data_IF_137429083450
#
_entry.id   IF_137429083450
#
_cell.length_a   1.000
_cell.length_b   1.000
_cell.length_c   1.000
_cell.angle_alpha   90.00
_cell.angle_beta   90.00
_cell.angle_gamma   90.00
#
_symmetry.space_group_name_H-M   'P 1'
#
loop_
_entity.id
_entity.type
_entity.pdbx_description
1 polymer ?
#
# COMPACT_ATOMS: atom_id res chain seq x y z
N UNK A 1 -46.71 -19.96 26.09
CA UNK A 1 -45.11 -20.63 25.29
C UNK A 1 -44.85 -19.62 24.76
N UNK A 2 -44.32 -18.64 25.14
CA UNK A 2 -43.28 -18.34 25.55
C UNK A 2 -41.75 -18.83 25.16
N UNK A 3 -41.04 -17.93 23.97
CA UNK A 3 -40.24 -17.85 24.18
C UNK A 3 -39.02 -16.63 24.04
N UNK A 4 -38.12 -16.19 24.64
CA UNK A 4 -37.77 -15.49 25.30
C UNK A 4 -36.78 -14.31 24.44
N UNK A 5 -36.80 -13.37 24.86
CA UNK A 5 -36.10 -12.00 24.74
C UNK A 5 -34.82 -12.29 24.35
N UNK A 6 -34.01 -11.42 23.30
CA UNK A 6 -32.77 -11.61 23.03
C UNK A 6 -32.12 -10.43 23.60
N UNK A 7 -31.46 -10.40 24.69
CA UNK A 7 -31.38 -9.01 25.72
C UNK A 7 -29.93 -9.22 24.84
N UNK A 8 -29.26 -8.59 23.71
CA UNK A 8 -28.47 -7.91 23.42
C UNK A 8 -27.40 -7.11 25.35
N UNK A 9 -26.75 -7.95 25.71
CA UNK A 9 -25.76 -7.16 27.13
C UNK A 9 -24.91 -6.00 26.30
N UNK A 10 -25.49 -4.82 26.62
CA UNK A 10 -24.33 -3.73 26.08
C UNK A 10 -22.69 -4.60 26.37
N UNK A 11 -22.11 -4.01 25.85
CA UNK A 11 -20.37 -4.17 25.77
C UNK A 11 -19.91 -3.27 26.84
N UNK A 12 -19.63 -3.99 27.98
CA UNK A 12 -19.36 -3.69 29.04
C UNK A 12 -17.87 -2.92 28.97
N UNK A 13 -18.11 -1.58 28.73
CA UNK A 13 -16.87 -0.72 28.66
C UNK A 13 -15.90 -1.14 30.20
N UNK A 14 -14.87 -1.48 29.64
CA UNK A 14 -13.85 -2.13 30.31
C UNK A 14 -13.29 -0.88 30.83
N UNK A 15 -13.47 -0.20 32.00
CA UNK A 15 -12.38 1.07 32.33
C UNK A 15 -10.89 0.88 31.96
N UNK A 16 -10.60 2.59 31.52
CA UNK A 16 -9.26 2.82 30.94
C UNK A 16 -8.49 2.42 32.63
N UNK A 17 -7.35 1.70 32.36
CA UNK A 17 -6.23 1.74 33.15
C UNK A 17 -5.21 2.99 32.50
N UNK A 18 -5.26 4.04 33.35
CA UNK A 18 -4.13 4.86 33.56
C UNK A 18 -2.86 4.09 34.48
N UNK A 19 -1.75 4.48 33.91
CA UNK A 19 -0.51 4.46 34.93
C UNK A 19 -0.30 5.71 36.24
N UNK A 20 -0.74 5.58 37.48
CA UNK A 20 -0.34 6.31 38.92
C UNK A 20 0.74 6.98 38.52
N UNK A 21 0.90 8.54 38.07
CA UNK A 21 1.84 9.48 38.43
C UNK A 21 1.22 10.50 39.68
N UNK A 22 2.50 10.84 39.71
CA UNK A 22 1.83 11.86 41.15
C UNK A 22 2.11 13.21 40.15
N UNK A 23 0.55 13.73 39.32
CA UNK A 23 0.32 15.16 39.21
C UNK A 23 0.45 16.44 40.15
N UNK A 24 1.10 17.20 39.91
CA UNK A 24 1.35 18.81 41.02
C UNK A 24 -0.31 18.71 41.39
N UNK A 25 -0.10 18.95 42.66
CA UNK A 25 -1.18 19.31 43.58
C UNK A 25 -2.22 20.76 43.35
N UNK A 26 -1.76 21.53 42.64
CA UNK A 26 -2.53 22.39 41.69
C UNK A 26 -3.65 21.76 40.53
N UNK A 27 -3.26 21.09 39.95
CA UNK A 27 -4.31 20.84 39.18
C UNK A 27 -6.19 20.32 39.60
N UNK A 28 -6.71 21.58 39.82
CA UNK A 28 -8.44 21.32 40.21
C UNK A 28 -8.83 20.65 38.83
N UNK A 29 -8.80 19.75 38.66
CA UNK A 29 -9.20 18.44 37.71
C UNK A 29 -8.70 17.14 37.92
N UNK A 30 -10.05 16.65 38.71
CA UNK A 30 -9.20 15.01 39.31
C UNK A 30 -8.76 14.17 37.31
N UNK A 31 -7.86 13.38 37.66
CA UNK A 31 -7.69 12.29 36.86
C UNK A 31 -8.56 11.80 35.83
N UNK A 32 -9.97 10.98 36.88
CA UNK A 32 -11.10 10.67 36.75
C UNK A 32 -11.59 11.40 35.39
N UNK A 33 -11.82 12.79 35.48
CA UNK A 33 -12.33 14.16 34.84
C UNK A 33 -11.61 13.70 33.41
N UNK A 34 -10.28 14.17 33.55
CA UNK A 34 -9.40 14.16 32.55
C UNK A 34 -9.78 12.89 31.75
N UNK A 35 -9.99 11.50 32.24
CA UNK A 35 -10.23 10.39 31.38
C UNK A 35 -11.23 10.49 30.98
N UNK A 36 -12.51 11.04 31.33
CA UNK A 36 -13.86 10.91 30.83
C UNK A 36 -13.79 11.98 29.81
N UNK A 37 -13.39 13.33 30.28
CA UNK A 37 -13.29 13.80 28.62
C UNK A 37 -12.57 13.26 27.62
N UNK A 38 -11.35 12.61 27.49
CA UNK A 38 -10.94 11.76 26.77
C UNK A 38 -11.33 10.78 25.87
N UNK A 39 -12.39 9.94 26.56
CA UNK A 39 -13.24 9.29 26.42
C UNK A 39 -13.99 9.55 25.55
N UNK A 40 -14.76 10.70 25.94
CA UNK A 40 -15.97 11.48 25.20
C UNK A 40 -15.34 12.18 23.93
N UNK A 41 -13.91 12.62 23.83
CA UNK A 41 -13.20 13.23 22.84
C UNK A 41 -12.97 11.93 21.90
N UNK A 42 -12.73 10.46 22.45
CA UNK A 42 -11.94 9.57 21.40
C UNK A 42 -13.14 9.44 21.02
N UNK A 43 -14.84 9.22 21.50
CA UNK A 43 -15.74 8.50 20.89
C UNK A 43 -16.29 9.77 19.44
N UNK A 44 -15.80 10.80 19.97
CA UNK A 44 -16.14 11.83 18.58
C UNK A 44 -15.20 11.94 17.57
N UNK A 45 -13.86 11.83 18.39
CA UNK A 45 -12.60 12.41 17.14
C UNK A 45 -11.49 10.78 17.62
N UNK A 46 -11.42 9.28 17.21
CA UNK A 46 -10.91 8.96 17.17
C UNK A 46 -9.24 9.47 16.74
N UNK A 47 -8.56 8.83 17.93
CA UNK A 47 -7.05 8.72 17.68
C UNK A 47 -6.48 8.05 16.25
N UNK A 48 -6.09 8.75 15.53
CA UNK A 48 -5.64 7.97 14.00
C UNK A 48 -4.68 7.28 14.36
N UNK A 49 -4.30 6.16 13.57
CA UNK A 49 -3.61 5.08 14.21
C UNK A 49 -2.44 5.74 13.31
N UNK A 50 -2.31 6.72 12.39
CA UNK A 50 -1.38 6.90 11.74
C UNK A 50 -0.47 7.87 12.04
N UNK A 51 1.11 7.79 12.00
CA UNK A 51 1.69 8.66 12.38
C UNK A 51 2.00 10.32 12.19
N UNK A 52 1.62 10.43 10.77
CA UNK A 52 1.52 11.75 10.55
C UNK A 52 0.24 12.26 10.15
N UNK A 53 -0.63 11.47 10.66
CA UNK A 53 -2.38 11.89 11.09
C UNK A 53 -2.29 12.22 12.39
N UNK A 54 -1.43 11.85 13.11
CA UNK A 54 -1.15 12.09 15.05
C UNK A 54 -1.09 13.34 15.18
N UNK A 55 0.20 14.11 14.52
CA UNK A 55 -0.02 14.98 14.37
C UNK A 55 -1.04 16.44 14.05
N UNK A 56 -1.31 15.98 12.83
CA UNK A 56 -2.81 17.44 12.44
C UNK A 56 -3.70 16.69 13.34
N UNK A 57 -4.05 15.43 13.86
CA UNK A 57 -5.16 15.29 14.96
C UNK A 57 -4.71 15.87 16.36
N UNK A 58 -3.32 15.49 16.76
CA UNK A 58 -3.02 16.26 18.17
C UNK A 58 -3.61 18.23 17.51
N UNK A 59 -2.72 18.32 16.58
CA UNK A 59 -3.48 20.21 16.71
C UNK A 59 -4.71 20.67 17.02
N UNK A 60 -5.16 19.27 16.17
CA UNK A 60 -6.80 20.08 16.18
C UNK A 60 -7.71 19.80 17.06
N UNK A 61 -7.36 18.91 18.25
CA UNK A 61 -7.31 18.72 19.28
C UNK A 61 -7.36 19.75 19.95
N UNK A 62 -5.94 20.34 20.09
CA UNK A 62 -5.60 21.87 20.74
C UNK A 62 -5.98 23.05 20.39
N UNK A 63 -6.41 23.07 19.17
CA UNK A 63 -7.11 24.11 18.36
C UNK A 63 -8.61 24.11 19.22
N UNK A 64 -9.19 23.13 19.24
CA UNK A 64 -10.30 22.70 20.26
C UNK A 64 -10.57 23.11 21.52
N UNK A 65 -9.63 22.76 21.96
CA UNK A 65 -9.07 23.07 23.53
C UNK A 65 -8.50 24.28 23.67
N UNK A 66 -7.98 25.11 22.45
CA UNK A 66 -8.08 27.05 22.57
C UNK A 66 -9.22 27.63 21.86
N UNK A 67 -9.90 26.94 21.50
CA UNK A 67 -10.86 27.49 21.20
C UNK A 67 -12.26 27.27 22.95
N UNK A 68 -12.18 26.59 23.58
CA UNK A 68 -12.97 26.16 24.89
C UNK A 68 -12.51 27.14 26.13
N UNK A 69 -11.53 27.46 25.53
CA UNK A 69 -10.38 28.17 26.91
C UNK A 69 -10.44 29.38 26.86
N UNK A 70 -11.09 29.93 25.93
CA UNK A 70 -11.46 31.57 25.94
C UNK A 70 -11.11 32.54 27.14
N UNK A 71 -10.79 32.07 28.23
CA UNK A 71 -10.02 32.74 29.93
C UNK A 71 -9.00 32.35 29.81
N UNK A 72 -7.72 33.34 30.13
CA UNK A 72 -6.70 32.98 30.11
C UNK A 72 -6.35 32.40 31.50
N UNK A 73 -7.07 30.91 32.12
CA UNK A 73 -6.46 31.19 33.45
C UNK A 73 -5.45 29.47 33.08
N UNK A 74 -4.63 29.90 34.11
CA UNK A 74 -3.34 28.64 33.80
C UNK A 74 -3.90 27.16 34.27
N UNK A 75 -5.25 27.06 34.84
CA UNK A 75 -5.41 25.88 35.21
C UNK A 75 -5.77 24.82 33.91
N UNK A 76 -6.76 25.91 32.83
CA UNK A 76 -7.24 25.15 31.79
C UNK A 76 -5.58 24.87 30.67
N UNK A 77 -4.71 25.08 30.55
CA UNK A 77 -3.31 25.08 29.95
C UNK A 77 -2.75 23.76 30.76
N UNK A 78 -2.74 24.20 31.87
CA UNK A 78 -2.29 22.78 32.61
C UNK A 78 -2.98 21.19 32.18
N UNK A 79 -4.47 21.40 32.05
CA UNK A 79 -5.24 20.54 32.29
C UNK A 79 -5.18 19.92 30.35
N UNK A 80 -5.06 20.95 29.48
CA UNK A 80 -4.99 20.61 27.85
C UNK A 80 -3.24 20.17 27.90
N UNK A 81 -2.29 20.25 28.29
CA UNK A 81 -0.85 19.49 28.58
C UNK A 81 -1.15 18.60 29.20
N UNK A 82 -1.71 18.06 30.45
CA UNK A 82 -2.24 16.81 30.93
C UNK A 82 -2.79 16.46 30.25
N UNK A 83 -4.20 16.37 29.07
CA UNK A 83 -4.45 15.63 28.51
C UNK A 83 -3.90 14.90 27.31
N UNK A 84 -3.13 16.17 26.49
CA UNK A 84 -1.75 15.18 25.60
C UNK A 84 -0.74 14.56 25.83
N UNK A 85 -0.36 14.91 26.75
CA UNK A 85 0.49 14.00 27.84
C UNK A 85 0.16 12.29 27.61
N UNK A 86 -1.67 12.57 29.15
CA UNK A 86 -1.94 11.06 28.80
C UNK A 86 -2.34 10.44 27.08
N UNK A 87 -2.36 11.32 26.26
CA UNK A 87 -2.91 10.52 25.21
C UNK A 87 -1.46 10.06 24.63
N UNK A 88 -0.68 10.60 24.67
CA UNK A 88 0.44 10.16 24.16
C UNK A 88 1.26 9.19 24.62
N UNK A 89 0.65 8.50 25.87
CA UNK A 89 1.05 7.01 26.90
C UNK A 89 -0.05 6.24 26.37
N UNK A 90 -1.22 6.71 25.54
CA UNK A 90 -2.35 5.55 25.54
C UNK A 90 -2.10 4.33 24.51
N UNK A 91 -2.20 3.44 24.84
CA UNK A 91 -2.09 2.14 24.09
C UNK A 91 -3.82 1.54 24.22
N UNK A 92 -3.92 1.21 22.83
CA UNK A 92 -5.52 0.88 22.63
C UNK A 92 -5.42 -0.55 22.93
N UNK A 93 -6.45 -1.34 22.55
CA UNK A 93 -6.82 -2.26 22.27
C UNK A 93 -5.85 -3.19 21.90
N UNK A 94 -5.24 -4.43 22.89
CA UNK A 94 -3.66 -4.79 22.47
C UNK A 94 -3.82 -5.64 21.26
N UNK A 95 -4.49 -6.12 20.45
CA UNK A 95 -5.12 -6.78 19.89
C UNK A 95 -4.24 -8.53 20.07
N UNK A 96 -3.53 -8.97 21.14
CA UNK A 96 -2.70 -9.73 21.21
C UNK A 96 -3.13 -11.03 20.83
N UNK A 97 -4.61 -11.21 20.63
CA UNK A 97 -5.20 -12.83 20.20
C UNK A 97 -5.44 -13.05 19.02
N UNK A 98 -5.36 -14.01 18.15
CA UNK A 98 -5.65 -13.91 16.87
C UNK A 98 -7.28 -13.61 16.67
N UNK A 99 -6.86 -13.17 15.43
CA UNK A 99 -9.37 -13.25 14.91
C UNK A 99 -9.21 -14.89 15.00
N UNK A 100 -10.64 -14.65 14.99
CA UNK A 100 -11.82 -16.22 14.90
C UNK A 100 -11.34 -16.80 13.83
N UNK A 101 -11.59 -17.97 14.27
CA UNK A 101 -11.21 -18.76 12.66
C UNK A 101 -12.43 -19.02 11.79
N UNK A 102 -13.69 -19.29 12.52
CA UNK A 102 -14.90 -18.89 11.88
C UNK A 102 -14.76 -17.41 10.92
N UNK A 103 -14.72 -16.38 11.74
CA UNK A 103 -14.70 -15.10 10.80
C UNK A 103 -13.02 -15.17 9.59
N UNK A 104 -12.44 -16.20 10.02
CA UNK A 104 -11.50 -16.09 9.00
C UNK A 104 -11.96 -17.13 7.60
N UNK A 105 -12.86 -18.06 7.93
CA UNK A 105 -13.06 -19.08 7.08
C UNK A 105 -14.09 -18.24 6.17
N UNK A 106 -15.06 -17.47 7.27
CA UNK A 106 -16.17 -16.62 6.51
C UNK A 106 -15.52 -15.64 5.47
N UNK A 107 -14.56 -15.19 5.83
CA UNK A 107 -14.27 -14.79 4.34
C UNK A 107 -13.63 -14.96 3.49
N UNK A 108 -12.68 -16.11 3.77
CA UNK A 108 -12.72 -16.85 2.31
C UNK A 108 -13.44 -17.08 1.40
N UNK A 109 -14.57 -17.72 2.32
CA UNK A 109 -15.90 -17.91 1.07
C UNK A 109 -16.60 -16.66 1.01
N UNK A 110 -16.42 -16.09 0.74
CA UNK A 110 -17.03 -14.59 0.06
C UNK A 110 -16.54 -14.42 -1.42
N UNK A 111 -17.55 -14.45 -2.27
CA UNK A 111 -17.47 -13.95 -3.60
C UNK A 111 -16.07 -13.42 -3.76
N UNK A 112 -14.96 -14.07 -4.78
CA UNK A 112 -13.50 -13.21 -5.58
C UNK A 112 -13.35 -13.58 -6.70
N UNK A 113 -13.21 -12.24 -6.79
CA UNK A 113 -12.42 -12.01 -8.05
C UNK A 113 -11.39 -12.32 -8.58
N UNK A 114 -10.76 -13.68 -9.20
CA UNK A 114 -9.67 -14.21 -9.34
C UNK A 114 -8.54 -12.70 -9.99
N UNK A 115 -7.42 -12.52 -9.49
CA UNK A 115 -6.64 -12.06 -9.87
C UNK A 115 -6.15 -11.58 -11.32
N UNK A 116 -6.26 -10.49 -11.71
CA UNK A 116 -5.56 -10.75 -13.47
C UNK A 116 -6.04 -11.15 -14.49
N UNK A 117 -7.91 -11.54 -13.96
CA UNK A 117 -9.02 -12.45 -15.05
C UNK A 117 -9.27 -11.22 -16.01
N UNK A 118 -10.54 -11.54 -17.00
CA UNK A 118 -11.30 -10.52 -17.67
C UNK A 118 -11.92 -9.56 -16.54
N UNK A 119 -12.76 -10.38 -15.78
CA UNK A 119 -14.01 -9.73 -14.78
C UNK A 119 -12.69 -8.64 -13.84
N UNK A 120 -11.77 -9.41 -13.26
CA UNK A 120 -11.29 -8.35 -12.79
C UNK A 120 -10.31 -7.09 -12.94
N UNK A 121 -10.40 -7.11 -14.24
CA UNK A 121 -10.19 -5.91 -14.98
C UNK A 121 -11.50 -5.02 -15.94
N UNK A 122 -12.46 -5.19 -15.32
CA UNK A 122 -14.18 -5.02 -15.90
C UNK A 122 -14.26 -4.53 -14.56
N UNK A 123 -14.14 -4.93 -13.26
CA UNK A 123 -14.72 -4.63 -11.88
C UNK A 123 -13.95 -3.43 -11.70
N UNK A 124 -12.54 -3.71 -11.89
CA UNK A 124 -11.74 -2.33 -11.75
C UNK A 124 -12.56 -1.03 -12.38
N UNK A 125 -12.39 -1.12 -13.99
CA UNK A 125 -13.06 0.23 -14.32
C UNK A 125 -14.46 0.42 -13.40
N UNK A 126 -15.15 -0.12 -12.87
CA UNK A 126 -17.01 0.69 -12.02
C UNK A 126 -16.34 0.56 -10.41
N UNK A 127 -15.10 -0.21 -10.02
CA UNK A 127 -15.39 0.17 -8.75
C UNK A 127 -13.69 0.56 -8.36
N UNK A 128 -13.71 2.12 -7.50
CA UNK A 128 -12.33 2.51 -6.72
C UNK A 128 -11.82 1.25 -6.21
N UNK A 129 -10.46 1.32 -5.83
CA UNK A 129 -9.95 -0.08 -5.45
C UNK A 129 -8.43 0.31 -4.67
N UNK A 130 -8.17 -0.08 -3.87
CA UNK A 130 -7.33 0.17 -2.40
C UNK A 130 -6.06 0.82 -2.32
N UNK A 131 -5.67 0.00 -3.87
CA UNK A 131 -4.29 0.96 -4.59
C UNK A 131 -4.83 2.46 -5.70
N UNK A 132 -5.68 2.78 -5.37
CA UNK A 132 -6.30 4.24 -6.06
C UNK A 132 -6.96 5.13 -5.08
N UNK A 133 -6.75 4.83 -3.71
CA UNK A 133 -8.11 5.63 -3.01
C UNK A 133 -7.04 6.84 -2.62
N UNK A 134 -5.93 6.71 -2.20
CA UNK A 134 -5.22 7.95 -1.84
C UNK A 134 -5.23 8.85 -2.99
N UNK A 135 -5.27 8.46 -4.47
CA UNK A 135 -5.42 9.53 -5.22
C UNK A 135 -6.89 10.42 -5.40
N UNK A 136 -7.79 9.93 -4.68
CA UNK A 136 -9.08 10.90 -4.32
C UNK A 136 -8.73 11.92 -3.47
N UNK A 137 -7.81 11.85 -2.54
CA UNK A 137 -7.07 12.88 -1.78
C UNK A 137 -5.93 13.47 -2.49
N UNK A 138 -5.48 13.13 -3.43
CA UNK A 138 -4.42 13.49 -4.23
C UNK A 138 -4.65 14.98 -4.59
N UNK A 139 -3.85 15.13 -5.44
CA UNK A 139 -4.04 16.85 -6.22
C UNK A 139 -5.31 17.10 -7.01
N UNK A 140 -5.43 18.29 -7.47
CA UNK A 140 -6.94 18.39 -8.14
C UNK A 140 -6.75 17.42 -9.61
N UNK A 141 -5.66 17.41 -9.84
CA UNK A 141 -4.98 17.58 -11.47
C UNK A 141 -5.03 15.56 -11.13
N UNK A 142 -4.69 15.09 -9.82
CA UNK A 142 -4.39 13.68 -9.73
C UNK A 142 -5.98 12.98 -9.30
N UNK A 143 -6.54 13.60 -8.47
CA UNK A 143 -8.30 12.92 -8.35
C UNK A 143 -8.86 13.44 -10.00
N UNK A 144 -8.70 14.51 -10.58
CA UNK A 144 -9.52 14.54 -11.86
C UNK A 144 -9.62 13.34 -13.14
N UNK A 145 -7.87 13.13 -12.67
CA UNK A 145 -7.33 12.01 -14.02
C UNK A 145 -8.04 10.67 -13.98
N UNK A 146 -8.16 10.28 -12.24
CA UNK A 146 -8.97 9.35 -11.91
C UNK A 146 -10.88 9.19 -12.19
N UNK A 147 -11.00 10.34 -12.17
CA UNK A 147 -12.05 10.49 -12.08
C UNK A 147 -12.52 10.55 -14.29
N UNK A 148 -11.33 10.95 -15.11
CA UNK A 148 -11.78 10.81 -16.37
C UNK A 148 -11.71 9.04 -16.29
N UNK A 149 -10.82 8.51 -15.82
CA UNK A 149 -10.49 7.29 -16.12
C UNK A 149 -12.24 6.21 -15.31
N UNK A 150 -12.23 6.39 -14.18
CA UNK A 150 -13.45 5.58 -13.73
C UNK A 150 -14.82 5.80 -14.64
N UNK A 151 -14.95 7.41 -15.25
CA UNK A 151 -15.85 7.37 -15.84
C UNK A 151 -16.13 7.27 -17.46
N UNK A 152 -14.89 6.19 -17.93
CA UNK A 152 -14.63 5.88 -19.39
C UNK A 152 -14.04 7.04 -20.09
N UNK A 153 -13.92 8.39 -19.72
CA UNK A 153 -13.31 8.94 -20.99
C UNK A 153 -11.93 9.33 -20.96
N UNK A 154 -11.14 8.56 -20.00
CA UNK A 154 -10.27 8.28 -20.08
C UNK A 154 -9.54 7.44 -20.53
N UNK A 155 -9.12 6.23 -21.75
CA UNK A 155 -8.49 4.86 -21.28
C UNK A 155 -7.18 4.84 -20.72
N UNK A 156 -7.71 3.46 -19.44
CA UNK A 156 -6.60 2.99 -19.08
C UNK A 156 -5.17 2.72 -20.19
N UNK A 157 -4.08 2.81 -19.94
CA UNK A 157 -3.23 1.81 -20.47
C UNK A 157 -3.71 0.73 -19.91
N UNK A 158 -3.49 -0.35 -20.92
CA UNK A 158 -3.92 -1.37 -20.91
C UNK A 158 -3.23 -2.14 -19.74
N UNK A 159 -3.46 -2.49 -18.80
CA UNK A 159 -2.50 -3.39 -17.53
C UNK A 159 -2.40 -4.76 -18.69
N UNK A 160 -1.62 -4.67 -19.53
CA UNK A 160 -1.22 -6.49 -20.02
C UNK A 160 -1.31 -7.55 -19.32
N UNK A 161 -2.00 -8.46 -19.43
CA UNK A 161 -2.20 -9.76 -19.02
C UNK A 161 -0.65 -10.39 -18.82
N UNK A 162 -0.15 -10.80 -17.52
CA UNK A 162 0.78 -11.50 -17.19
C UNK A 162 1.87 -11.47 -17.71
N UNK A 163 2.65 -9.90 -18.21
CA UNK A 163 4.17 -10.04 -18.87
C UNK A 163 4.62 -10.37 -17.83
N UNK A 164 5.29 -11.56 -17.66
CA UNK A 164 6.86 -12.26 -16.90
C UNK A 164 7.42 -11.81 -18.13
N UNK A 165 8.42 -10.88 -17.65
CA UNK A 165 9.71 -10.46 -18.22
C UNK A 165 10.74 -10.63 -17.75
N UNK A 166 12.28 -10.64 -18.52
CA UNK A 166 13.32 -10.93 -18.60
C UNK A 166 13.65 -9.99 -17.76
N UNK A 167 14.62 -10.35 -16.49
CA UNK A 167 15.26 -9.38 -15.85
C UNK A 167 16.07 -8.18 -15.94
N UNK A 168 16.35 -8.35 -17.59
CA UNK A 168 17.09 -7.11 -18.76
C UNK A 168 15.82 -5.86 -18.69
N UNK A 169 14.67 -6.40 -18.82
CA UNK A 169 13.15 -5.63 -18.99
C UNK A 169 12.19 -5.11 -18.23
N UNK A 170 12.70 -5.94 -16.41
CA UNK A 170 11.81 -5.51 -15.62
C UNK A 170 11.90 -4.21 -14.76
N UNK A 171 10.73 -3.42 -15.10
CA UNK A 171 10.69 -1.91 -14.39
C UNK A 171 10.38 -2.22 -12.58
N UNK A 172 10.29 -1.39 -12.11
CA UNK A 172 9.68 -1.33 -10.54
C UNK A 172 8.46 -2.17 -10.37
N UNK A 173 7.33 -2.23 -12.11
CA UNK A 173 6.22 -3.13 -11.32
C UNK A 173 6.51 -4.16 -11.02
N UNK A 174 6.87 -4.89 -12.14
CA UNK A 174 7.51 -6.10 -12.70
C UNK A 174 8.08 -6.93 -11.50
N UNK A 175 9.47 -5.65 -10.87
CA UNK A 175 10.21 -6.25 -9.90
C UNK A 175 9.43 -6.44 -8.68
N UNK A 176 8.11 -5.61 -8.33
CA UNK A 176 7.06 -6.25 -7.51
C UNK A 176 6.41 -7.60 -7.16
N UNK A 177 6.15 -7.72 -8.79
CA UNK A 177 5.52 -8.93 -9.11
C UNK A 177 6.19 -10.02 -8.92
N UNK A 178 7.69 -9.72 -9.56
CA UNK A 178 8.50 -11.50 -9.00
C UNK A 178 8.87 -11.89 -7.64
N UNK A 179 9.12 -10.30 -6.78
CA UNK A 179 9.13 -10.97 -5.60
C UNK A 179 7.77 -10.69 -4.22
N UNK A 180 6.68 -10.61 -4.90
CA UNK A 180 5.92 -10.85 -3.83
C UNK A 180 5.79 -11.89 -3.00
N UNK A 181 6.11 -13.11 -4.22
CA UNK A 181 5.96 -14.43 -3.97
C UNK A 181 7.35 -14.64 -2.99
N UNK A 182 8.54 -14.28 -3.05
CA UNK A 182 9.78 -14.33 -2.68
C UNK A 182 9.50 -14.31 -0.68
N UNK A 183 8.81 -12.64 -1.08
CA UNK A 183 8.33 -12.74 0.50
C UNK A 183 7.91 -13.45 1.09
N UNK A 184 6.32 -13.66 0.34
CA UNK A 184 5.84 -15.16 1.27
C UNK A 184 6.33 -16.18 1.68
N UNK A 185 7.06 -16.67 0.60
CA UNK A 185 8.03 -17.80 1.32
C UNK A 185 9.36 -18.00 2.33
N UNK A 186 10.05 -16.50 2.60
CA UNK A 186 10.24 -16.09 3.68
C UNK A 186 9.53 -15.66 4.97
N UNK A 187 8.42 -15.67 4.78
CA UNK A 187 7.44 -14.98 5.82
C UNK A 187 6.95 -16.58 6.55
N UNK A 188 6.36 -17.28 5.86
CA UNK A 188 5.70 -19.13 5.74
C UNK A 188 7.35 -19.67 6.80
N UNK A 189 8.04 -19.16 6.00
CA UNK A 189 9.81 -19.86 7.13
C UNK A 189 9.67 -19.26 8.00
N UNK A 190 9.73 -17.96 8.44
CA UNK A 190 10.12 -17.38 9.80
C UNK A 190 9.15 -16.76 10.98
N UNK A 191 8.01 -17.38 10.16
CA UNK A 191 6.31 -16.96 11.21
C UNK A 191 6.00 -18.58 11.21
N UNK A 192 6.70 -19.45 10.59
CA UNK A 192 5.81 -20.80 10.26
C UNK A 192 4.68 -20.33 10.15
N UNK A 193 4.20 -20.02 9.23
CA UNK A 193 3.00 -19.23 9.27
C UNK A 193 2.44 -19.80 7.62
N UNK A 194 0.65 -20.23 7.90
CA UNK A 194 0.26 -20.22 6.45
C UNK A 194 -0.31 -19.25 5.89
N UNK A 195 0.32 -18.53 4.61
CA UNK A 195 -0.39 -17.60 4.01
C UNK A 195 -1.00 -18.27 2.81
N UNK A 196 -2.70 -17.40 2.76
CA UNK A 196 -3.54 -18.27 1.81
C UNK A 196 -3.35 -16.52 0.76
N UNK A 197 -3.65 -16.79 -0.85
CA UNK A 197 -3.66 -16.07 -1.53
C UNK A 197 -5.06 -15.87 -1.43
N UNK A 198 -5.34 -14.22 -1.68
CA UNK A 198 -6.82 -13.88 -1.91
C UNK A 198 -7.53 -13.36 -3.38
N UNK A 199 -8.11 -13.47 -3.85
CA UNK A 199 -9.05 -12.59 -4.74
C UNK A 199 -9.32 -11.08 -4.94
N UNK A 200 -10.01 -10.64 -5.52
CA UNK A 200 -10.23 -9.12 -5.23
C UNK A 200 -11.98 -9.56 -4.26
N UNK A 201 -11.80 -8.81 -3.20
CA UNK A 201 -13.06 -8.72 -2.54
C UNK A 201 -13.83 -7.22 -3.14
N UNK A 202 -15.18 -7.55 -2.89
CA UNK A 202 -16.16 -6.08 -2.96
C UNK A 202 -16.63 -5.89 -1.85
N UNK A 203 -16.47 -4.72 -1.57
CA UNK A 203 -17.10 -4.11 -0.08
C UNK A 203 -18.74 -4.57 -0.05
N UNK A 204 -19.20 -4.67 1.16
CA UNK A 204 -20.47 -5.23 1.59
C UNK A 204 -21.52 -4.62 1.37
N UNK A 205 -21.16 -3.36 1.71
CA UNK A 205 -22.31 -2.20 1.24
C UNK A 205 -22.39 -1.71 0.50
N UNK A 206 -21.11 -0.95 0.33
CA UNK A 206 -20.54 0.34 -0.68
C UNK A 206 -20.41 -0.64 -2.47
N UNK A 207 -20.96 -1.09 -2.87
CA UNK A 207 -20.46 -1.94 -4.09
C UNK A 207 -19.71 -1.12 -5.14
N UNK A 208 -19.21 -0.03 -4.66
CA UNK A 208 -18.38 0.93 -6.19
C UNK A 208 -16.97 0.72 -5.13
N UNK A 209 -16.71 0.17 -4.12
CA UNK A 209 -15.21 -0.40 -3.22
C UNK A 209 -14.72 -1.66 -3.62
N UNK A 210 -13.71 -1.83 -3.61
CA UNK A 210 -13.10 -2.89 -3.86
C UNK A 210 -11.51 -2.99 -3.53
N UNK A 211 -10.99 -4.17 -2.87
CA UNK A 211 -9.69 -4.69 -2.07
C UNK A 211 -9.25 -5.63 -2.91
N UNK A 212 -7.95 -6.07 -3.18
CA UNK A 212 -7.07 -6.95 -3.12
C UNK A 212 -5.79 -6.85 -2.45
N UNK A 213 -5.79 -7.61 -1.44
CA UNK A 213 -4.86 -8.09 -0.04
C UNK A 213 -3.88 -9.20 -0.90
N UNK A 214 -2.67 -8.65 -0.39
CA UNK A 214 -1.60 -9.56 -1.06
C UNK A 214 -1.76 -11.09 -0.36
N UNK A 215 -2.04 -11.42 0.77
CA UNK A 215 -2.31 -12.40 1.58
C UNK A 215 -3.30 -12.38 2.45
N UNK A 216 -3.65 -13.69 2.69
CA UNK A 216 -4.57 -14.26 4.44
C UNK A 216 -3.37 -14.46 5.13
N UNK A 217 -3.50 -14.28 6.51
CA UNK A 217 -2.47 -15.52 7.19
C UNK A 217 -3.36 -15.92 8.38
N UNK A 218 -3.19 -17.43 7.95
CA UNK A 218 -4.36 -18.15 8.25
C UNK A 218 -4.24 -18.45 9.63
N UNK A 219 -2.82 -19.15 10.07
CA UNK A 219 -1.79 -19.49 11.39
C UNK A 219 -0.71 -18.63 11.23
N UNK A 220 0.00 -18.82 12.17
CA UNK A 220 1.43 -18.63 12.59
C UNK A 220 2.05 -19.19 13.70
N UNK A 221 2.52 -19.90 13.94
CA UNK A 221 3.53 -20.85 15.13
C UNK A 221 3.95 -20.02 15.93
N UNK A 222 4.81 -18.92 15.22
CA UNK A 222 5.82 -17.81 16.10
C UNK A 222 5.41 -16.67 16.73
N UNK A 223 4.16 -16.27 15.84
CA UNK A 223 3.39 -15.22 16.01
C UNK A 223 1.79 -15.49 16.20
N UNK A 224 1.06 -16.19 17.07
CA UNK A 224 0.27 -16.68 16.72
C UNK A 224 -0.87 -14.74 16.76
N UNK A 225 -1.05 -14.19 17.06
CA UNK A 225 -1.97 -13.12 17.20
C UNK A 225 -1.84 -12.47 16.08
N UNK A 226 -1.09 -12.80 14.90
CA UNK A 226 -1.02 -12.64 13.38
C UNK A 226 -2.13 -13.36 12.71
N UNK A 227 -2.94 -14.37 13.03
CA UNK A 227 -3.66 -15.47 12.48
C UNK A 227 -5.08 -14.63 12.31
N UNK A 228 -5.72 -14.86 11.06
CA UNK A 228 -6.34 -14.05 10.64
C UNK A 228 -6.17 -12.36 9.76
N UNK A 229 -5.17 -12.22 9.83
CA UNK A 229 -4.70 -10.65 9.55
C UNK A 229 -4.57 -10.67 8.25
N UNK A 230 -4.59 -9.70 7.44
CA UNK A 230 -4.28 -9.17 6.08
C UNK A 230 -2.98 -9.23 5.91
N UNK A 231 -2.35 -9.61 4.91
CA UNK A 231 -0.81 -9.44 4.20
C UNK A 231 -0.75 -8.28 3.07
N UNK A 232 -0.10 -7.09 3.07
CA UNK A 232 0.21 -5.95 2.11
C UNK A 232 2.01 -5.88 1.92
N UNK A 233 2.50 -6.24 0.92
CA UNK A 233 3.66 -6.54 0.67
C UNK A 233 4.66 -5.13 -0.45
N UNK A 234 5.25 -4.87 -0.32
CA UNK A 234 6.40 -4.00 -1.12
C UNK A 234 7.31 -4.27 -0.97
N UNK A 235 8.20 -4.31 -2.42
CA UNK A 235 9.18 -4.64 -2.56
C UNK A 235 10.02 -3.32 -3.52
N UNK A 236 10.29 -2.14 -2.43
CA UNK A 236 10.84 -1.25 -3.72
C UNK A 236 12.48 -1.51 -3.90
N UNK A 237 12.35 -1.18 -5.22
CA UNK A 237 13.46 -0.88 -6.31
C UNK A 237 15.12 -0.13 -5.38
N UNK A 238 14.57 1.05 -4.98
CA UNK A 238 14.94 2.12 -4.96
C UNK A 238 14.71 2.70 -3.65
N UNK A 239 14.00 3.08 -3.18
CA UNK A 239 13.26 3.67 -1.79
C UNK A 239 13.83 2.94 -0.47
N UNK A 240 14.66 3.32 0.39
CA UNK A 240 15.11 2.83 1.79
C UNK A 240 13.71 2.52 2.76
N UNK A 241 13.84 1.49 2.89
CA UNK A 241 12.81 0.66 3.34
C UNK A 241 12.90 1.06 5.14
N UNK A 242 11.78 0.87 6.14
CA UNK A 242 11.69 1.19 7.37
C UNK A 242 11.75 2.52 8.00
N UNK A 243 11.41 3.58 7.34
CA UNK A 243 11.41 4.78 7.70
C UNK A 243 10.14 5.14 8.83
N UNK A 244 8.95 4.57 7.61
CA UNK A 244 7.66 4.82 8.06
C UNK A 244 6.88 4.01 7.14
N UNK A 245 5.35 4.33 6.82
CA UNK A 245 4.45 3.74 6.11
C UNK A 245 3.84 4.75 5.48
N UNK A 246 4.48 5.05 4.30
CA UNK A 246 3.99 5.71 3.18
C UNK A 246 2.65 5.80 3.28
N UNK A 247 2.01 6.90 3.59
CA UNK A 247 0.33 7.42 3.46
C UNK A 247 -0.24 6.98 2.30
N UNK A 248 0.16 6.83 1.06
CA UNK A 248 -0.57 6.15 0.01
C UNK A 248 -0.89 4.32 0.50
N UNK A 249 0.10 3.85 1.01
CA UNK A 249 -0.06 2.42 1.71
C UNK A 249 -0.71 2.19 2.61
N UNK A 250 -1.26 3.35 3.50
CA UNK A 250 -1.82 3.56 4.75
C UNK A 250 -3.32 3.53 4.21
N UNK A 251 -3.69 4.55 3.17
CA UNK A 251 -4.82 4.55 2.45
C UNK A 251 -5.37 3.00 1.96
N UNK A 252 -4.51 2.68 1.35
CA UNK A 252 -4.42 1.36 0.64
C UNK A 252 -4.95 0.02 1.70
N UNK A 253 -4.35 0.44 2.75
CA UNK A 253 -4.41 -0.96 3.56
C UNK A 253 -6.31 -0.74 4.55
N UNK A 254 -6.31 0.58 5.20
CA UNK A 254 -7.49 0.75 5.41
C UNK A 254 -8.41 0.85 4.76
N UNK A 255 -8.40 0.79 3.33
CA UNK A 255 -9.39 0.30 2.49
C UNK A 255 -9.65 -1.25 2.77
N UNK A 256 -8.32 -2.27 2.42
CA UNK A 256 -8.70 -3.48 2.50
C UNK A 256 -9.35 -3.56 3.97
N UNK A 257 -8.63 -2.82 5.02
CA UNK A 257 -9.35 -3.67 6.34
C UNK A 257 -11.10 -3.15 6.78
N UNK A 258 -11.30 -2.35 5.97
CA UNK A 258 -12.73 -1.70 5.34
C UNK A 258 -13.90 -3.12 4.39
N UNK A 259 -12.95 -3.05 3.34
CA UNK A 259 -13.63 -4.28 2.43
C UNK A 259 -13.72 -5.82 2.96
N UNK A 260 -12.62 -5.93 3.78
CA UNK A 260 -12.83 -7.53 4.24
C UNK A 260 -13.35 -7.64 5.14
N UNK A 261 -13.22 -6.53 6.52
CA UNK A 261 -14.02 -6.28 7.55
C UNK A 261 -13.02 -7.17 8.91
N UNK A 262 -11.51 -6.88 8.11
CA UNK A 262 -10.67 -7.66 8.77
C UNK A 262 -10.11 -6.51 9.59
N UNK A 263 -9.53 -6.68 11.41
CA UNK A 263 -9.51 -5.72 11.97
C UNK A 263 -8.12 -5.37 11.47
N UNK A 264 -6.77 -5.90 11.05
CA UNK A 264 -5.35 -5.86 11.00
C UNK A 264 -4.59 -6.45 10.10
N UNK A 265 -3.90 -5.45 8.78
CA UNK A 265 -2.69 -5.57 8.38
C UNK A 265 -1.33 -5.90 8.68
N UNK A 266 -0.92 -7.16 8.11
CA UNK A 266 0.99 -6.66 8.08
C UNK A 266 1.19 -5.94 6.95
N UNK A 267 1.79 -5.28 7.51
CA UNK A 267 2.67 -4.29 6.12
C UNK A 267 3.98 -5.17 6.45
N UNK A 268 4.76 -5.17 5.38
CA UNK A 268 5.63 -6.06 4.95
C UNK A 268 6.79 -4.70 3.94
N UNK A 269 7.82 -4.46 4.02
CA UNK A 269 8.59 -4.03 3.16
C UNK A 269 9.96 -4.91 2.96
N UNK A 270 10.46 -5.28 1.81
CA UNK A 270 11.41 -6.25 1.14
C UNK A 270 12.22 -5.42 0.56
N UNK A 271 13.88 -5.28 0.52
CA UNK A 271 14.79 -5.30 0.31
C UNK A 271 15.45 -6.57 -0.53
N UNK A 272 15.49 -6.25 -1.87
CA UNK A 272 16.15 -7.59 -2.42
C UNK A 272 17.43 -6.83 -3.83
N UNK A 273 17.85 -7.78 -4.29
CA UNK A 273 19.30 -7.62 -5.20
C UNK A 273 19.02 -9.06 -6.06
N UNK A 274 18.93 -8.92 -7.16
CA UNK A 274 19.88 -9.82 -7.75
C UNK A 274 21.35 -9.92 -8.20
N UNK A 275 22.14 -11.22 -7.91
CA UNK A 275 23.48 -11.17 -7.64
C UNK A 275 23.93 -12.46 -8.52
N UNK A 276 24.72 -12.11 -8.69
CA UNK A 276 26.21 -13.40 -9.69
C UNK A 276 26.21 -14.50 -8.49
N UNK A 277 26.88 -15.80 -9.26
CA UNK A 277 27.05 -16.65 -8.23
C UNK A 277 28.59 -16.61 -7.69
N UNK A 278 28.47 -16.86 -6.56
CA UNK A 278 29.46 -16.87 -5.74
C UNK A 278 29.55 -15.22 -4.72
N UNK A 279 28.06 -14.69 -4.65
CA UNK A 279 27.94 -14.24 -4.17
C UNK A 279 28.25 -14.34 -2.14
N UNK A 280 28.66 -13.17 -1.27
CA UNK A 280 28.42 -13.42 -0.19
C UNK A 280 27.14 -13.55 0.21
N UNK A 281 27.06 -14.73 1.08
CA UNK A 281 25.68 -15.29 1.44
C UNK A 281 25.19 -14.73 2.71
N UNK A 282 24.15 -13.82 3.15
CA UNK A 282 23.65 -13.50 4.22
C UNK A 282 23.81 -14.51 5.56
N UNK A 283 23.61 -13.95 6.33
CA UNK A 283 24.20 -14.56 7.62
C UNK A 283 22.57 -15.23 7.67
N UNK A 284 21.09 -14.85 7.05
CA UNK A 284 19.67 -15.34 7.29
C UNK A 284 19.70 -16.56 5.74
N UNK A 285 18.68 -17.45 6.25
CA UNK A 285 18.59 -18.03 4.63
C UNK A 285 17.77 -17.26 3.90
N UNK A 286 17.79 -16.10 3.76
CA UNK A 286 17.17 -15.24 2.24
C UNK A 286 18.05 -14.96 0.76
N UNK A 287 17.93 -16.12 1.07
CA UNK A 287 18.48 -16.14 -0.88
C UNK A 287 18.18 -17.34 -1.34
N UNK A 288 17.86 -17.27 -2.63
CA UNK A 288 17.30 -18.64 -3.41
C UNK A 288 17.72 -18.63 -5.09
N UNK A 289 16.68 -19.00 -5.75
CA UNK A 289 16.45 -18.82 -7.06
C UNK A 289 15.33 -18.56 -7.76
N UNK A 290 15.35 -17.85 -8.57
CA UNK A 290 14.01 -17.43 -9.49
C UNK A 290 14.25 -17.95 -11.04
N UNK A 291 13.24 -18.88 -11.41
CA UNK A 291 13.67 -19.03 -13.14
C UNK A 291 12.65 -18.65 -13.73
N UNK A 292 12.69 -18.16 -14.25
CA UNK A 292 11.66 -17.33 -16.15
C UNK A 292 11.72 -18.58 -16.52
N UNK A 293 10.42 -18.92 -16.91
CA UNK A 293 9.77 -20.37 -17.53
C UNK A 293 9.19 -19.52 -18.83
N UNK A 294 9.92 -19.63 -19.89
CA UNK A 294 9.28 -19.76 -21.38
C UNK A 294 8.30 -21.14 -22.03
N UNK A 295 7.77 -20.08 -22.69
CA UNK A 295 6.41 -21.70 -23.35
C UNK A 295 6.19 -21.09 -24.76
N UNK A 296 6.24 -21.89 -25.36
CA UNK A 296 6.60 -21.86 -26.93
C UNK A 296 5.25 -21.54 -27.33
N UNK A 297 5.57 -20.12 -28.91
CA UNK A 297 4.56 -19.23 -28.87
C UNK A 297 4.33 -19.88 -30.21
N UNK A 298 3.29 -20.39 -31.12
CA UNK A 298 3.13 -20.61 -32.21
C UNK A 298 3.30 -19.18 -33.48
N UNK A 299 2.82 -18.46 -32.98
CA UNK A 299 2.46 -17.19 -33.67
C UNK A 299 3.84 -16.68 -33.94
N UNK A 300 4.53 -16.11 -32.87
CA UNK A 300 6.16 -15.19 -32.81
C UNK A 300 7.10 -16.22 -32.92
N UNK A 301 6.44 -18.03 -33.63
CA UNK A 301 7.54 -19.29 -33.68
C UNK A 301 8.53 -18.67 -32.56
N UNK A 302 8.40 -18.48 -31.33
CA UNK A 302 9.60 -17.97 -30.14
C UNK A 302 8.68 -18.75 -28.61
N UNK A 303 10.00 -18.65 -27.82
CA UNK A 303 9.44 -19.21 -26.74
C UNK A 303 9.23 -17.51 -26.13
N UNK A 304 8.21 -17.54 -25.56
CA UNK A 304 8.20 -16.00 -24.70
C UNK A 304 7.89 -16.61 -23.26
N UNK A 305 8.41 -15.85 -22.48
CA UNK A 305 7.72 -15.65 -21.10
C UNK A 305 6.76 -15.83 -20.64
N UNK A 306 6.38 -17.25 -19.67
CA UNK A 306 5.31 -16.78 -19.78
C UNK A 306 4.84 -17.43 -17.65
N UNK A 307 5.88 -17.98 -16.89
CA UNK A 307 5.79 -17.77 -15.92
C UNK A 307 6.96 -17.85 -15.04
N UNK A 308 7.45 -17.35 -13.57
CA UNK A 308 8.11 -17.28 -12.69
C UNK A 308 8.07 -18.59 -11.94
N UNK A 309 9.07 -19.25 -11.69
CA UNK A 309 9.19 -20.38 -10.66
C UNK A 309 10.41 -20.11 -9.51
N UNK A 310 10.23 -20.65 -8.36
CA UNK A 310 10.59 -20.22 -7.29
C UNK A 310 10.96 -21.30 -6.71
N UNK A 311 12.64 -21.19 -6.01
CA UNK A 311 13.06 -22.76 -5.89
C UNK A 311 13.23 -22.31 -4.19
N UNK A 312 13.51 -23.28 -3.42
CA UNK A 312 13.59 -22.95 -1.73
C UNK A 312 14.71 -22.45 -1.59
N UNK A 313 14.09 -21.67 -0.18
CA UNK A 313 15.41 -20.45 0.62
C UNK A 313 16.53 -21.96 0.35
N UNK A 314 17.35 -21.13 0.78
CA UNK A 314 18.74 -21.24 1.06
C UNK A 314 19.32 -22.55 -0.34
N UNK A 315 18.74 -22.38 -1.33
CA UNK A 315 18.84 -23.61 -1.97
C UNK A 315 19.57 -22.98 -3.34
N UNK A 316 20.82 -23.26 -3.58
CA UNK A 316 21.28 -22.49 -5.26
C UNK A 316 21.34 -24.14 -5.51
N UNK A 317 21.34 -24.67 -5.66
CA UNK A 317 21.45 -26.18 -6.82
C UNK A 317 20.14 -26.88 -7.06
N UNK A 318 18.89 -25.71 -6.53
CA UNK A 318 17.51 -26.45 -7.07
C UNK A 318 17.12 -26.37 -8.71
N UNK A 319 16.57 -26.88 -8.95
CA UNK A 319 16.17 -27.00 -10.86
C UNK A 319 14.75 -27.04 -10.78
N UNK A 320 14.10 -26.49 -12.09
CA UNK A 320 12.52 -26.42 -11.95
C UNK A 320 12.45 -27.76 -12.60
N UNK A 321 11.16 -28.04 -12.14
CA UNK A 321 10.33 -29.48 -13.05
C UNK A 321 9.69 -28.37 -14.49
N UNK A 322 9.76 -29.00 -15.43
CA UNK A 322 9.33 -27.99 -16.59
C UNK A 322 8.13 -29.16 -17.59
N UNK A 323 7.21 -28.53 -17.93
CA UNK A 323 6.14 -29.28 -18.63
C UNK A 323 6.75 -29.32 -20.09
N UNK A 324 5.76 -30.10 -20.91
CA UNK A 324 6.37 -31.00 -21.88
C UNK A 324 7.13 -29.00 -22.98
N UNK A 325 5.75 -28.31 -22.46
CA UNK A 325 6.23 -27.34 -23.77
C UNK A 325 6.86 -26.21 -23.16
N UNK A 326 7.61 -26.12 -22.31
CA UNK A 326 8.66 -25.04 -21.51
C UNK A 326 9.64 -25.31 -21.84
N UNK A 327 10.51 -24.60 -21.33
CA UNK A 327 12.21 -24.23 -21.08
C UNK A 327 12.45 -23.17 -19.98
N UNK A 328 13.11 -23.16 -19.93
CA UNK A 328 14.10 -22.54 -18.58
C UNK A 328 14.69 -21.13 -20.32
N UNK A 329 14.18 -19.90 -19.64
CA UNK A 329 14.63 -18.96 -20.43
C UNK A 329 16.07 -17.87 -19.33
N UNK A 330 15.94 -17.86 -18.30
CA UNK A 330 16.85 -17.54 -17.44
C UNK A 330 16.63 -17.63 -15.94
N UNK A 331 17.80 -18.14 -15.56
CA UNK A 331 18.23 -18.68 -14.21
C UNK A 331 18.55 -17.38 -13.61
N UNK A 332 17.65 -16.53 -12.10
CA UNK A 332 18.40 -15.57 -11.45
C UNK A 332 18.44 -15.50 -10.05
N UNK A 333 19.41 -15.51 -9.73
CA UNK A 333 19.57 -15.49 -8.08
C UNK A 333 19.22 -14.47 -7.45
N UNK A 334 19.10 -14.35 -6.29
CA UNK A 334 18.35 -13.56 -5.63
C UNK A 334 18.94 -13.68 -4.04
N UNK A 335 19.29 -12.48 -3.42
CA UNK A 335 19.04 -11.84 -2.08
C UNK A 335 18.38 -11.07 -1.15
N UNK A 336 17.63 -11.27 -0.32
CA UNK A 336 17.08 -10.24 0.59
C UNK A 336 18.18 -9.72 1.81
N UNK A 337 18.28 -8.66 1.42
CA UNK A 337 19.23 -7.84 2.39
C UNK A 337 18.30 -7.49 3.49
N UNK A 338 17.33 -6.81 3.27
CA UNK A 338 16.71 -6.26 4.66
C UNK A 338 14.68 -6.18 4.44
N UNK A 339 14.04 -7.18 5.56
CA UNK A 339 12.94 -7.06 5.98
C UNK A 339 12.49 -5.94 7.03
N UNK A 340 11.43 -5.60 6.55
CA UNK A 340 10.55 -4.49 7.73
C UNK A 340 9.47 -4.49 7.88
N UNK A 341 8.70 -5.12 8.84
CA UNK A 341 7.70 -5.16 9.25
C UNK A 341 6.87 -4.37 10.52
N UNK A 342 5.33 -3.96 10.04
CA UNK A 342 4.63 -3.29 10.73
C UNK A 342 3.39 -3.88 10.74
N UNK A 343 2.87 -3.38 11.50
CA UNK A 343 1.34 -3.95 11.96
C UNK A 343 0.10 -2.78 11.94
N UNK A 344 -0.60 -2.51 10.69
CA UNK A 344 -1.49 -1.68 10.66
C UNK A 344 -3.28 -1.94 11.35
N UNK A 345 -3.44 -1.18 12.16
CA UNK A 345 -5.14 -1.88 12.71
C UNK A 345 -6.36 -0.74 12.08
N UNK A 346 -7.24 -1.35 12.02
CA UNK A 346 -8.44 -0.83 10.84
C UNK A 346 -8.43 0.68 11.67
N UNK A 347 -8.88 1.51 11.23
CA UNK A 347 -9.28 2.57 11.57
C UNK A 347 -10.56 2.92 11.32
N UNK A 348 -12.03 2.58 11.89
CA UNK A 348 -13.33 2.77 11.42
C UNK A 348 -13.51 3.95 11.10
N UNK A 349 -13.68 4.66 12.30
CA UNK A 349 -13.53 6.68 11.89
C UNK A 349 -12.95 7.34 11.27
N UNK A 350 -11.58 7.26 11.24
CA UNK A 350 -11.01 7.58 9.78
C UNK A 350 -11.29 7.13 8.81
N UNK A 351 -11.84 6.29 8.49
CA UNK A 351 -12.61 5.71 7.33
C UNK A 351 -14.12 6.61 7.13
N UNK A 352 -14.52 6.34 8.16
CA UNK A 352 -15.95 6.74 8.05
C UNK A 352 -15.81 8.93 7.77
N UNK A 353 -14.94 9.40 8.57
CA UNK A 353 -14.65 10.50 8.07
C UNK A 353 -14.19 11.20 6.44
N UNK A 354 -13.83 10.11 5.76
CA UNK A 354 -13.40 10.11 4.04
C UNK A 354 -14.86 10.06 3.09
N UNK A 355 -15.87 9.34 3.77
CA UNK A 355 -17.47 9.47 3.02
C UNK A 355 -17.37 10.85 2.48
N UNK A 356 -17.65 12.04 2.79
CA UNK A 356 -17.84 13.20 2.24
C UNK A 356 -17.39 13.25 1.42
N UNK A 357 -16.22 12.88 0.76
CA UNK A 357 -15.18 13.11 0.05
C UNK A 357 -15.28 12.14 -1.36
N UNK A 358 -15.68 10.99 -0.60
CA UNK A 358 -15.66 9.80 -1.60
C UNK A 358 -17.18 9.77 -2.53
N UNK A 359 -18.13 10.72 -1.32
CA UNK A 359 -19.23 10.99 -2.29
C UNK A 359 -18.90 11.76 -3.53
N UNK A 360 -18.68 13.16 -2.68
CA UNK A 360 -17.93 14.36 -3.60
C UNK A 360 -17.25 13.22 -5.06
N UNK A 361 -16.19 12.78 -5.18
CA UNK A 361 -15.63 12.03 -5.70
C UNK A 361 -16.23 10.97 -7.05
N UNK A 362 -17.71 10.28 -6.63
CA UNK A 362 -18.62 9.44 -7.16
C UNK A 362 -19.52 10.34 -7.51
N UNK A 363 -19.84 11.57 -7.58
CA UNK A 363 -20.53 12.73 -7.66
C UNK A 363 -20.31 13.38 -9.20
N UNK A 364 -18.57 13.35 -8.70
CA UNK A 364 -17.82 14.16 -9.82
C UNK A 364 -17.40 13.27 -11.66
N UNK A 365 -17.52 11.84 -11.30
CA UNK A 365 -17.74 10.66 -11.80
C UNK A 365 -18.68 10.89 -13.08
N UNK A 366 -19.78 11.12 -12.19
CA UNK A 366 -21.15 11.16 -12.56
C UNK A 366 -21.15 12.47 -13.73
N UNK A 367 -20.85 13.32 -12.99
CA UNK A 367 -20.79 14.80 -13.57
C UNK A 367 -19.83 14.41 -15.05
N UNK A 368 -18.92 13.70 -15.08
CA UNK A 368 -17.86 13.45 -16.45
C UNK A 368 -18.55 12.29 -16.90
N UNK A 369 -19.11 11.49 -16.80
CA UNK A 369 -20.02 10.75 -17.56
C UNK A 369 -21.08 11.46 -18.29
N UNK A 370 -21.90 12.47 -17.82
CA UNK A 370 -22.72 13.86 -18.80
C UNK A 370 -22.02 14.44 -19.37
N UNK A 371 -20.46 15.08 -18.97
CA UNK A 371 -19.97 16.10 -20.19
C UNK A 371 -19.58 17.15 -19.31
N UNK A 372 -20.23 16.91 -17.95
CA UNK A 372 -20.11 18.46 -17.31
C UNK A 372 -18.77 18.79 -16.45
N UNK A 373 -17.97 17.94 -16.25
CA UNK A 373 -16.90 17.37 -15.41
C UNK A 373 -15.49 18.19 -16.35
N UNK A 374 -14.97 19.17 -15.85
CA UNK A 374 -13.51 19.49 -16.39
C UNK A 374 -12.43 19.14 -15.52
N UNK A 375 -11.26 18.93 -16.47
CA UNK A 375 -10.26 18.24 -16.29
C UNK A 375 -9.25 19.70 -15.23
N UNK A 376 -8.62 19.26 -14.13
CA UNK A 376 -7.89 20.40 -13.85
C UNK A 376 -6.15 20.54 -14.59
N UNK A 377 -6.29 21.84 -14.52
CA UNK A 377 -4.20 21.85 -15.48
C UNK A 377 -3.67 21.38 -14.65
N UNK A 378 -2.66 21.25 -15.32
CA UNK A 378 -1.39 20.89 -14.36
C UNK A 378 -0.99 22.26 -13.74
N UNK A 379 -0.33 21.62 -12.75
CA UNK A 379 0.63 22.50 -11.93
C UNK A 379 2.04 22.58 -12.43
N UNK A 380 2.34 21.86 -13.03
CA UNK A 380 4.00 21.57 -13.70
C UNK A 380 3.78 22.43 -14.64
N UNK A 381 4.56 23.40 -14.11
CA UNK A 381 5.24 23.71 -15.38
C UNK A 381 5.81 23.60 -16.42
N UNK A 382 5.81 23.11 -18.40
CA UNK A 382 5.92 22.14 -18.63
C UNK A 382 7.61 23.20 -18.79
N UNK A 383 8.68 22.03 -18.80
CA UNK A 383 9.87 22.54 -19.14
C UNK A 383 9.64 22.40 -20.80
N UNK A 384 10.21 23.62 -21.08
CA UNK A 384 10.76 23.72 -22.85
C UNK A 384 11.75 22.50 -22.88
N UNK A 385 11.96 21.46 -23.73
CA UNK A 385 12.80 20.67 -24.18
C UNK A 385 13.45 22.16 -25.53
N UNK A 386 14.54 22.26 -25.30
CA UNK A 386 15.01 23.07 -26.26
C UNK A 386 15.64 21.80 -27.04
N UNK A 387 15.05 21.48 -28.40
CA UNK A 387 15.43 20.84 -29.15
C UNK A 387 16.91 21.43 -29.72
N UNK A 388 17.85 21.00 -29.52
CA UNK A 388 19.23 21.00 -30.18
C UNK A 388 19.55 20.03 -30.98
N UNK A 389 18.87 19.94 -32.11
CA UNK A 389 18.94 19.27 -33.42
C UNK A 389 20.39 20.07 -33.71
N UNK A 390 21.85 19.64 -33.42
CA UNK A 390 23.17 20.12 -34.49
C UNK A 390 22.89 19.15 -35.50
N UNK A 391 22.59 20.12 -36.44
CA UNK A 391 22.76 19.78 -37.57
C UNK A 391 24.46 19.30 -38.61
N UNK A 392 24.65 18.28 -37.48
CA UNK A 392 25.81 17.71 -38.97
C UNK A 392 25.78 17.20 -39.86
N UNK A 393 25.87 18.75 -40.91
CA UNK A 393 25.98 18.17 -42.47
C UNK A 393 27.00 18.71 -42.78
N UNK A 394 27.94 17.13 -42.36
CA UNK A 394 29.80 17.12 -43.14
C UNK A 394 29.22 16.27 -44.16
N UNK A 395 28.99 16.99 -45.54
CA UNK A 395 29.99 16.05 -46.57
C UNK A 395 29.37 16.95 -48.29
N UNK A 396 30.46 17.39 -48.51
CA UNK A 396 30.87 17.14 -50.20
C UNK A 396 30.23 18.56 -50.55
N UNK A 397 31.06 19.57 -51.15
CA UNK A 397 31.35 20.44 -52.12
C UNK A 397 32.28 21.13 -52.38
N UNK A 398 33.34 20.25 -53.50
CA UNK A 398 34.42 20.82 -54.33
C UNK A 398 34.68 21.98 -55.12
N UNK A 399 35.92 22.60 -55.34
CA UNK A 399 36.55 23.21 -56.36
C UNK A 399 36.16 24.25 -56.36
N UNK A 400 37.28 25.15 -56.98
CA UNK A 400 37.72 26.48 -57.79
C UNK A 400 37.05 28.07 -57.24
N UNK A 401 37.81 28.49 -57.50
CA UNK A 401 38.51 29.98 -57.56
C UNK A 401 39.88 30.24 -57.12
N UNK A 402 40.82 30.51 -58.17
CA UNK A 402 41.92 30.73 -58.82
C UNK A 402 41.96 32.06 -57.95
N UNK A 403 42.96 32.56 -57.17
CA UNK A 403 43.87 33.39 -57.56
C UNK A 403 45.65 33.19 -57.23
N UNK A 404 46.43 33.85 -57.77
CA UNK A 404 48.01 33.51 -58.07
C UNK A 404 48.78 34.91 -57.04
N UNK A 405 49.35 34.11 -56.45
CA UNK A 405 50.83 35.08 -55.52
C UNK A 405 51.86 33.98 -55.53
N UNK A 406 52.74 34.25 -56.53
CA UNK A 406 54.49 34.00 -56.50
C UNK A 406 55.17 35.20 -55.57
N UNK A 407 55.81 34.27 -54.44
CA UNK A 407 56.96 34.35 -54.76
C UNK A 407 57.77 34.29 -53.00
N UNK A 408 58.50 33.47 -53.08
CA UNK A 408 59.41 33.03 -52.52
C UNK A 408 60.44 33.63 -51.69
N UNK A 409 61.86 33.36 -50.92
CA UNK A 409 61.46 32.85 -49.43
C UNK A 409 62.48 33.45 -48.77
N UNK A 410 62.29 33.51 -47.38
CA UNK A 410 63.95 33.46 -46.09
C UNK A 410 62.72 32.42 -45.18
#
# INVERSE_FOLDING_TARGET
MDLSKDSSEPNDIVPVKMKVKNIPQHVMISLEHLSQCLEDWSQCVPKPTHVDLSKQWKYSMREYLDSINDNEDEIADSVAAGLLEAFSEWDDDNFLTAVDHDKTYALMNRPQTTQRTADWYTEFKRCLTASEIYKVFGSPRERGLLIMQKSGKLEMPGRGSNQVVLRSNMNPFDWGICFEPVVKIILEDHWKAIIHDVGRFVHLVDKRMAASPDGLIIRSLEKPEIGGHLLEIKCPKSRTIGLKVPMEYFYQMQLQLEVTGVRACEYVEAKFEFVEQGFEKPKTNWYGIIVIVGCFNEKEKDWLPCKYLYGPLANLEWTPDLGLNERVLETNIWKCEKIHHVRVYRDEAWFLSLKPKLDEFWADIEKAKAGEFILPESSRKKKEVACMIADDSSEEKEQNSVEVGDNSPV
#
